data_IF_117368625941
#
_entry.id   IF_117368625941
#
_cell.length_a   1.000
_cell.length_b   1.000
_cell.length_c   1.000
_cell.angle_alpha   90.00
_cell.angle_beta   90.00
_cell.angle_gamma   90.00
#
_symmetry.space_group_name_H-M   'P 1'
#
loop_
_entity.id
_entity.type
_entity.pdbx_description
1 polymer ?
#
# COMPACT_ATOMS: atom_id res chain seq x y z
N UNK A 1 -19.81 9.76 -19.90
CA UNK A 1 -19.71 9.53 -18.63
C UNK A 1 -21.56 9.68 -18.23
N UNK A 2 -21.78 10.88 -18.19
CA UNK A 2 -22.91 11.05 -17.68
C UNK A 2 -23.62 9.99 -18.71
N UNK A 3 -24.08 10.73 -20.16
CA UNK A 3 -25.22 9.99 -20.57
C UNK A 3 -24.94 8.22 -20.69
N UNK A 4 -23.92 8.00 -20.14
CA UNK A 4 -23.80 6.19 -20.34
C UNK A 4 -24.54 5.84 -18.84
N UNK A 5 -24.38 6.21 -18.11
CA UNK A 5 -25.31 6.70 -16.47
C UNK A 5 -26.46 6.15 -16.66
N UNK A 6 -27.14 7.32 -17.47
CA UNK A 6 -28.09 7.42 -17.66
C UNK A 6 -29.31 8.23 -16.37
N UNK A 7 -28.22 8.93 -15.11
CA UNK A 7 -29.01 9.05 -14.29
C UNK A 7 -29.01 10.66 -14.21
N UNK A 8 -28.28 11.50 -15.21
CA UNK A 8 -28.22 12.89 -14.58
C UNK A 8 -27.07 13.40 -14.01
N UNK A 9 -27.44 14.66 -13.24
CA UNK A 9 -25.81 15.07 -12.71
C UNK A 9 -26.75 15.96 -11.39
N UNK A 10 -26.39 16.59 -10.71
CA UNK A 10 -26.77 17.59 -9.37
C UNK A 10 -27.96 17.80 -9.02
N UNK A 11 -29.06 18.04 -9.52
CA UNK A 11 -30.36 18.85 -9.53
C UNK A 11 -31.42 17.56 -10.19
N UNK A 12 -30.83 17.25 -10.95
CA UNK A 12 -31.57 16.34 -12.56
C UNK A 12 -30.70 15.21 -12.20
N UNK A 13 -30.12 14.53 -11.34
CA UNK A 13 -29.74 13.03 -11.06
C UNK A 13 -30.74 12.49 -10.10
N UNK A 14 -31.10 11.09 -11.08
CA UNK A 14 -32.29 10.27 -10.82
C UNK A 14 -31.65 8.63 -10.47
N UNK A 15 -31.67 8.10 -9.35
CA UNK A 15 -30.96 6.92 -9.45
C UNK A 15 -31.64 5.99 -9.88
N UNK A 16 -33.24 5.76 -9.99
CA UNK A 16 -33.68 4.72 -11.00
C UNK A 16 -33.46 4.63 -12.30
N UNK A 17 -33.07 5.73 -12.41
CA UNK A 17 -32.48 5.34 -14.31
C UNK A 17 -31.09 4.88 -14.42
N UNK A 18 -30.24 4.35 -13.30
CA UNK A 18 -28.99 4.25 -13.17
C UNK A 18 -29.06 2.58 -13.85
N UNK A 19 -28.06 2.44 -15.02
CA UNK A 19 -28.00 1.32 -16.22
C UNK A 19 -27.08 0.31 -15.81
N UNK A 20 -26.34 0.88 -14.50
CA UNK A 20 -25.21 -0.21 -14.16
C UNK A 20 -25.16 -0.54 -12.80
N UNK A 21 -24.78 -1.60 -12.27
CA UNK A 21 -25.23 -2.09 -11.20
C UNK A 21 -23.49 -1.08 -10.21
N UNK A 22 -22.56 -1.48 -11.27
CA UNK A 22 -21.46 -1.11 -10.53
C UNK A 22 -20.50 -0.35 -11.47
N UNK A 23 -20.11 0.90 -11.35
CA UNK A 23 -19.22 1.67 -11.74
C UNK A 23 -17.63 1.40 -11.22
N UNK A 24 -16.88 1.38 -12.11
CA UNK A 24 -15.65 0.91 -11.87
C UNK A 24 -14.30 1.80 -12.23
N UNK A 25 -13.60 2.45 -11.26
CA UNK A 25 -12.51 3.22 -11.95
C UNK A 25 -11.01 2.33 -12.09
N UNK A 26 -10.86 2.73 -13.04
CA UNK A 26 -9.76 2.02 -13.35
C UNK A 26 -8.09 2.80 -14.08
N UNK A 27 -7.49 2.91 -13.18
CA UNK A 27 -6.64 3.77 -13.46
C UNK A 27 -4.77 3.13 -13.11
N UNK A 28 -4.17 3.96 -13.87
CA UNK A 28 -2.50 3.57 -13.35
C UNK A 28 -2.26 3.35 -12.33
N UNK A 29 -1.26 2.62 -11.72
CA UNK A 29 -0.82 2.71 -10.55
C UNK A 29 0.52 3.67 -9.74
N UNK A 30 0.25 4.89 -10.73
CA UNK A 30 1.25 6.03 -10.54
C UNK A 30 0.36 7.52 -10.19
N UNK A 31 1.43 8.29 -10.20
CA UNK A 31 0.69 9.72 -10.09
C UNK A 31 -0.04 10.28 -10.99
N UNK A 32 0.02 9.97 -12.02
CA UNK A 32 -1.18 10.50 -12.85
C UNK A 32 -2.26 9.99 -12.96
N UNK A 33 -2.58 8.36 -12.66
CA UNK A 33 -3.31 7.46 -12.24
C UNK A 33 -4.04 7.76 -11.34
N UNK A 34 -3.43 8.15 -10.09
CA UNK A 34 -3.87 8.83 -8.30
C UNK A 34 -4.13 10.04 -9.19
N UNK A 35 -3.89 11.09 -9.60
CA UNK A 35 -4.83 12.01 -9.98
C UNK A 35 -5.66 12.04 -10.22
N UNK A 36 -6.17 11.40 -11.58
CA UNK A 36 -7.60 11.12 -12.23
C UNK A 36 -8.08 10.31 -11.61
N UNK A 37 -8.03 9.55 -10.24
CA UNK A 37 -8.77 8.60 -9.47
C UNK A 37 -9.26 9.90 -8.97
N UNK A 38 -8.68 11.03 -8.10
CA UNK A 38 -8.97 11.91 -7.78
C UNK A 38 -9.85 12.57 -8.09
N UNK A 39 -9.87 13.19 -9.01
CA UNK A 39 -10.44 13.92 -10.27
C UNK A 39 -11.86 13.20 -10.22
N UNK A 40 -12.39 12.10 -10.42
CA UNK A 40 -12.90 10.85 -10.88
C UNK A 40 -14.11 10.93 -9.49
N UNK A 41 -13.11 10.71 -8.53
CA UNK A 41 -13.70 10.98 -7.32
C UNK A 41 -14.35 12.22 -6.93
N UNK A 42 -13.85 13.00 -6.66
CA UNK A 42 -14.55 14.74 -6.60
C UNK A 42 -15.52 14.75 -7.58
N UNK A 43 -15.79 14.25 -9.23
CA UNK A 43 -16.88 13.76 -9.94
C UNK A 43 -17.90 13.55 -8.89
N UNK A 44 -17.48 12.27 -9.05
CA UNK A 44 -18.73 11.73 -7.91
C UNK A 44 -19.57 11.92 -6.77
N UNK A 45 -18.23 12.30 -5.93
CA UNK A 45 -19.00 12.55 -4.76
C UNK A 45 -20.05 14.55 -4.89
N UNK A 46 -19.62 15.83 -5.97
CA UNK A 46 -20.38 16.91 -6.02
C UNK A 46 -21.38 16.50 -6.81
N UNK A 47 -21.54 15.56 -7.72
CA UNK A 47 -22.19 15.33 -8.92
C UNK A 47 -23.30 14.12 -9.09
N UNK A 48 -23.16 13.48 -8.52
CA UNK A 48 -23.67 12.06 -7.84
C UNK A 48 -23.26 11.09 -6.98
N UNK A 49 -23.39 12.32 -5.27
CA UNK A 49 -23.11 11.73 -4.21
C UNK A 49 -23.88 10.23 -3.93
N UNK A 50 -24.85 10.18 -4.42
CA UNK A 50 -26.13 8.85 -3.99
C UNK A 50 -25.27 7.45 -4.66
N UNK A 51 -24.25 7.46 -5.91
CA UNK A 51 -23.74 6.42 -6.29
C UNK A 51 -22.66 6.19 -5.03
N UNK A 52 -22.25 7.16 -4.28
CA UNK A 52 -20.94 6.57 -3.34
C UNK A 52 -21.40 5.73 -2.43
N UNK A 53 -22.43 6.64 -1.80
CA UNK A 53 -23.27 6.30 -0.83
C UNK A 53 -24.48 4.85 -0.68
N UNK A 54 -25.20 5.17 -1.80
CA UNK A 54 -25.64 3.14 -2.46
C UNK A 54 -24.51 2.05 -2.77
N UNK A 55 -23.00 2.93 -2.83
CA UNK A 55 -21.94 1.67 -2.95
C UNK A 55 -22.09 1.22 -4.53
N UNK A 56 -22.33 1.91 -5.76
CA UNK A 56 -22.02 1.75 -6.72
C UNK A 56 -20.80 1.74 -6.99
N UNK A 57 -20.00 2.81 -6.70
CA UNK A 57 -18.17 3.07 -6.85
C UNK A 57 -17.88 2.26 -6.44
N UNK A 58 -16.70 1.59 -7.38
CA UNK A 58 -15.95 0.82 -7.02
C UNK A 58 -14.58 1.36 -7.79
N UNK A 59 -13.20 1.48 -6.76
CA UNK A 59 -11.58 1.23 -7.44
C UNK A 59 -11.01 -0.37 -8.12
N UNK A 60 -10.88 0.30 -9.18
CA UNK A 60 -9.68 -1.55 -9.49
C UNK A 60 -8.32 -1.36 -8.54
N UNK A 61 -8.16 -2.55 -8.35
CA UNK A 61 -6.70 -3.03 -7.73
C UNK A 61 -6.02 -3.74 -8.84
N UNK A 62 -5.00 -3.29 -9.91
CA UNK A 62 -4.32 -4.43 -10.48
C UNK A 62 -3.61 -4.62 -9.70
N UNK A 63 -2.54 -5.99 -9.89
CA UNK A 63 -1.45 -6.23 -9.43
C UNK A 63 -0.04 -5.43 -9.60
N UNK A 64 0.51 -5.05 -8.70
CA UNK A 64 1.62 -4.66 -9.26
C UNK A 64 3.19 -5.36 -10.05
N UNK A 65 3.01 -6.74 -9.54
CA UNK A 65 4.04 -7.76 -9.91
C UNK A 65 3.05 -8.57 -10.78
N UNK A 66 3.73 -9.25 -11.48
CA UNK A 66 4.10 -11.07 -11.74
C UNK A 66 5.16 -11.24 -11.63
N UNK A 67 5.07 -12.90 -10.96
CA UNK A 67 5.77 -13.56 -10.18
C UNK A 67 5.58 -14.96 -11.26
N UNK A 68 6.84 -15.28 -11.40
CA UNK A 68 6.52 -16.28 -12.84
C UNK A 68 7.46 -17.82 -11.26
N UNK A 69 7.22 -18.79 -11.18
CA UNK A 69 8.07 -19.93 -10.92
C UNK A 69 7.78 -20.89 -11.47
N UNK A 70 8.43 -21.72 -12.70
CA UNK A 70 8.34 -22.83 -13.08
C UNK A 70 7.52 -22.82 -14.39
N UNK A 71 6.23 -22.03 -14.67
CA UNK A 71 5.08 -22.18 -15.39
C UNK A 71 3.98 -22.00 -14.47
N UNK A 72 4.22 -21.71 -13.13
CA UNK A 72 2.90 -21.17 -12.54
C UNK A 72 3.54 -19.52 -12.28
N UNK A 73 2.41 -18.77 -12.77
CA UNK A 73 2.02 -17.08 -12.57
C UNK A 73 1.45 -16.80 -11.13
N UNK A 74 1.92 -15.97 -10.71
CA UNK A 74 0.81 -15.28 -9.63
C UNK A 74 0.87 -13.68 -9.42
N UNK A 75 0.16 -13.43 -9.13
CA UNK A 75 -0.15 -11.79 -9.61
C UNK A 75 -0.25 -11.28 -7.92
N UNK A 76 0.84 -9.95 -7.91
CA UNK A 76 0.90 -9.73 -6.16
C UNK A 76 0.25 -8.37 -6.12
N UNK A 77 -0.12 -8.18 -5.40
CA UNK A 77 -0.73 -6.23 -5.46
C UNK A 77 0.24 -5.17 -4.73
N UNK A 78 1.25 -5.78 -4.01
CA UNK A 78 1.69 -4.83 -3.32
C UNK A 78 3.26 -4.81 -3.15
N UNK A 79 4.19 -3.86 -2.52
CA UNK A 79 5.62 -4.24 -2.01
C UNK A 79 5.50 -5.19 -1.26
N UNK A 80 4.63 -4.88 -0.40
CA UNK A 80 4.49 -5.76 1.20
C UNK A 80 4.32 -7.34 1.09
N UNK A 81 2.98 -7.31 0.06
CA UNK A 81 2.96 -8.66 -0.06
C UNK A 81 4.24 -9.81 -1.08
N UNK A 82 4.89 -8.94 -1.65
CA UNK A 82 6.12 -9.67 -2.39
C UNK A 82 6.75 -9.79 -1.28
N UNK A 83 7.37 -8.97 -0.67
CA UNK A 83 7.90 -9.14 0.49
C UNK A 83 7.77 -10.29 1.41
N UNK A 84 6.48 -10.21 1.65
CA UNK A 84 5.90 -11.48 2.66
C UNK A 84 5.94 -12.80 1.86
N UNK A 85 5.97 -13.06 0.62
CA UNK A 85 5.93 -14.02 -0.68
C UNK A 85 7.82 -14.69 -0.15
N UNK A 86 8.75 -13.44 -1.04
CA UNK A 86 9.80 -13.93 -0.77
C UNK A 86 10.47 -14.14 0.66
N UNK A 87 10.24 -13.58 1.72
CA UNK A 87 10.35 -13.91 3.12
C UNK A 87 9.91 -15.31 3.35
N UNK A 88 8.67 -15.65 2.89
CA UNK A 88 8.09 -17.27 2.97
C UNK A 88 8.63 -18.67 2.19
N UNK A 89 9.14 -17.91 0.96
CA UNK A 89 9.79 -18.88 -0.19
C UNK A 89 11.58 -19.10 0.23
N UNK A 90 12.09 -18.17 0.80
CA UNK A 90 13.28 -17.76 1.45
C UNK A 90 13.44 -18.77 2.55
N UNK A 91 12.96 -18.97 3.70
CA UNK A 91 12.44 -19.82 4.71
C UNK A 91 12.57 -21.26 4.17
N UNK A 92 11.94 -21.88 2.97
CA UNK A 92 11.78 -22.96 2.76
C UNK A 92 13.71 -23.72 2.73
N UNK A 93 14.13 -23.38 2.22
CA UNK A 93 15.80 -23.60 2.43
C UNK A 93 16.78 -22.80 3.37
N UNK A 94 16.33 -21.82 3.71
CA UNK A 94 17.57 -21.14 4.66
C UNK A 94 16.97 -21.56 6.36
N UNK A 95 18.33 -21.83 7.39
CA UNK A 95 18.01 -22.20 8.48
C UNK A 95 18.66 -20.63 9.02
N UNK A 96 17.24 -20.08 9.73
CA UNK A 96 17.25 -18.90 10.94
C UNK A 96 17.77 -19.17 12.41
N UNK A 97 18.90 -18.73 12.66
CA UNK A 97 18.95 -19.23 14.38
C UNK A 97 18.64 -17.99 15.21
N UNK A 98 18.86 -18.28 16.38
CA UNK A 98 18.36 -17.13 17.44
C UNK A 98 19.96 -16.85 17.88
N UNK A 99 19.89 -15.30 18.54
CA UNK A 99 21.21 -15.07 19.21
C UNK A 99 21.92 -16.21 20.14
N UNK A 100 21.21 -17.28 20.25
CA UNK A 100 21.88 -18.40 21.48
C UNK A 100 22.68 -19.04 20.34
N UNK A 101 22.05 -19.07 18.73
CA UNK A 101 23.02 -19.87 17.69
C UNK A 101 21.70 -21.21 17.52
N UNK A 102 20.66 -21.26 18.62
CA UNK A 102 20.20 -22.35 18.12
C UNK A 102 18.64 -22.64 16.80
N UNK A 103 18.50 -22.98 16.37
CA UNK A 103 17.70 -23.13 14.83
C UNK A 103 16.25 -22.58 15.56
N UNK A 104 15.86 -21.44 14.16
CA UNK A 104 14.17 -21.31 14.88
C UNK A 104 13.42 -22.40 14.55
N UNK A 105 12.17 -23.14 14.70
CA UNK A 105 11.21 -23.29 13.83
C UNK A 105 10.88 -22.93 12.99
N UNK A 106 9.69 -23.09 11.76
CA UNK A 106 9.64 -22.31 10.70
C UNK A 106 8.51 -21.37 11.02
N UNK A 107 7.83 -21.48 12.26
CA UNK A 107 6.58 -20.40 12.42
C UNK A 107 7.18 -19.24 13.47
N UNK A 108 8.16 -19.37 14.47
CA UNK A 108 8.94 -18.36 14.91
C UNK A 108 9.81 -17.72 14.06
N UNK A 109 10.48 -18.69 13.16
CA UNK A 109 11.31 -17.72 11.80
C UNK A 109 10.73 -16.76 11.32
N UNK A 110 9.45 -17.35 10.29
CA UNK A 110 8.48 -16.49 10.04
C UNK A 110 7.86 -15.09 10.52
N UNK A 111 7.75 -15.69 11.78
CA UNK A 111 7.17 -14.28 12.56
C UNK A 111 8.34 -13.11 12.73
N UNK A 112 9.63 -13.97 13.24
CA UNK A 112 10.66 -12.86 13.39
C UNK A 112 11.07 -12.28 12.20
N UNK A 113 11.08 -12.98 10.53
CA UNK A 113 11.79 -12.15 9.39
C UNK A 113 10.63 -11.10 9.01
N UNK A 114 9.53 -11.14 9.66
CA UNK A 114 8.27 -10.19 9.23
C UNK A 114 8.48 -9.01 9.99
N UNK A 115 8.96 -8.98 11.53
CA UNK A 115 9.37 -8.14 12.12
C UNK A 115 10.68 -7.26 11.55
N UNK A 116 11.31 -8.20 11.41
CA UNK A 116 13.01 -7.86 10.62
C UNK A 116 12.11 -6.56 9.42
N UNK A 117 11.24 -6.81 8.71
CA UNK A 117 10.35 -6.34 7.52
C UNK A 117 10.33 -5.14 7.90
N UNK A 118 8.92 -5.12 8.87
CA UNK A 118 8.67 -4.35 9.72
C UNK A 118 9.35 -3.17 9.98
N UNK A 119 10.32 -3.42 10.85
CA UNK A 119 11.52 -2.24 11.72
C UNK A 119 12.42 -1.79 10.10
N UNK A 120 12.37 -2.76 9.17
CA UNK A 120 13.11 -2.09 7.96
C UNK A 120 11.96 -0.57 7.54
N UNK A 121 11.01 -1.42 6.97
CA UNK A 121 10.19 -0.26 6.53
C UNK A 121 9.80 0.94 7.36
N UNK A 122 9.50 0.63 8.56
CA UNK A 122 9.38 1.79 9.48
C UNK A 122 10.71 2.76 10.20
N UNK A 123 11.72 2.17 9.77
CA UNK A 123 13.20 2.66 9.87
C UNK A 123 12.95 3.93 8.55
N UNK A 124 13.34 2.93 7.13
CA UNK A 124 13.23 3.82 5.85
C UNK A 124 12.21 4.95 5.97
N UNK A 125 10.72 5.01 6.49
CA UNK A 125 9.74 5.64 6.46
C UNK A 125 9.83 7.03 7.72
N UNK A 126 10.82 6.90 8.78
CA UNK A 126 11.37 7.71 9.71
C UNK A 126 12.69 8.72 8.72
N UNK A 127 13.35 8.06 8.16
CA UNK A 127 14.69 8.47 7.47
C UNK A 127 13.71 9.66 6.65
N UNK A 128 13.42 8.97 5.43
CA UNK A 128 12.77 9.54 4.74
C UNK A 128 12.22 10.96 5.35
N UNK A 129 11.22 10.98 6.78
CA UNK A 129 10.98 13.03 6.86
C UNK A 129 12.09 13.14 7.68
N UNK A 130 13.21 12.99 7.75
CA UNK A 130 14.80 13.56 8.27
C UNK A 130 14.75 13.27 9.78
N UNK A 131 14.53 11.92 10.43
CA UNK A 131 14.85 11.97 11.11
C UNK A 131 15.80 10.60 10.98
N UNK A 132 16.68 10.51 12.46
CA UNK A 132 17.05 9.36 12.86
C UNK A 132 16.07 8.39 13.31
N UNK A 133 16.04 7.34 12.73
CA UNK A 133 15.52 5.99 13.48
C UNK A 133 16.13 5.43 15.18
N UNK A 134 17.49 5.88 14.98
CA UNK A 134 17.95 5.94 16.33
C UNK A 134 18.40 6.66 17.43
N UNK A 135 18.32 7.47 17.37
CA UNK A 135 17.73 9.04 18.24
C UNK A 135 16.58 9.12 18.50
N UNK A 136 16.00 8.94 17.75
CA UNK A 136 14.03 8.40 17.92
C UNK A 136 13.66 7.46 18.58
N UNK A 137 14.35 5.98 18.86
CA UNK A 137 14.27 5.09 19.58
C UNK A 137 14.92 5.34 21.13
N UNK A 138 15.74 6.19 21.24
CA UNK A 138 16.48 6.43 22.55
C UNK A 138 15.82 7.59 23.30
N UNK A 139 15.20 8.35 22.51
CA UNK A 139 14.15 9.40 23.21
C UNK A 139 13.22 9.24 23.79
N UNK A 140 13.12 8.58 25.15
CA UNK A 140 11.23 8.11 25.79
C UNK A 140 10.83 9.52 25.41
N UNK A 141 10.83 10.29 25.27
CA UNK A 141 9.75 11.63 24.87
C UNK A 141 9.12 11.73 23.81
N UNK A 142 9.79 10.88 23.05
CA UNK A 142 9.60 11.14 21.01
C UNK A 142 8.34 10.80 20.75
N UNK A 143 7.16 11.62 20.24
CA UNK A 143 6.27 11.23 20.04
C UNK A 143 5.62 11.18 18.42
N UNK A 144 4.73 10.93 17.94
CA UNK A 144 4.28 10.54 16.90
C UNK A 144 4.04 9.02 16.30
N UNK A 145 3.52 8.88 15.34
CA UNK A 145 3.16 7.23 14.20
C UNK A 145 4.68 6.35 14.59
N UNK A 146 5.43 7.07 13.61
CA UNK A 146 6.86 6.19 13.57
C UNK A 146 7.65 6.28 14.92
N UNK A 147 7.83 7.34 16.07
CA UNK A 147 8.31 6.66 17.24
C UNK A 147 7.53 5.49 17.52
N UNK A 148 6.75 5.54 17.44
CA UNK A 148 5.06 4.57 18.71
C UNK A 148 5.65 3.54 18.23
N UNK A 149 5.52 3.24 16.41
CA UNK A 149 5.82 2.21 15.69
C UNK A 149 7.22 1.36 15.87
N UNK A 150 7.71 2.11 15.89
CA UNK A 150 9.51 1.62 16.26
C UNK A 150 9.67 1.05 17.40
N UNK A 151 9.32 1.63 18.60
CA UNK A 151 9.41 1.69 19.99
C UNK A 151 8.75 0.03 20.02
N UNK A 152 7.23 -0.08 19.32
CA UNK A 152 6.86 -1.37 19.93
C UNK A 152 7.29 -2.02 19.00
N UNK A 153 7.71 -2.45 17.80
CA UNK A 153 8.46 -3.31 17.05
C UNK A 153 10.15 -3.69 17.41
N UNK A 154 10.54 -2.70 18.08
CA UNK A 154 12.04 -3.07 18.77
C UNK A 154 11.62 -3.80 20.44
N UNK A 155 10.48 -3.36 21.11
CA UNK A 155 10.18 -4.39 22.40
C UNK A 155 9.97 -5.85 21.71
N UNK A 156 8.73 -5.77 20.51
CA UNK A 156 8.61 -7.72 19.85
C UNK A 156 10.14 -7.74 19.71
N UNK A 157 11.09 -7.33 19.37
CA UNK A 157 12.42 -7.90 18.69
C UNK A 157 13.54 -8.83 20.11
N UNK A 158 12.84 -7.74 21.32
CA UNK A 158 13.55 -8.12 22.53
C UNK A 158 13.12 -9.68 22.68
N UNK A 159 11.81 -10.00 22.50
CA UNK A 159 11.17 -11.32 22.33
C UNK A 159 11.97 -12.16 21.39
N UNK A 160 13.14 -11.98 20.72
CA UNK A 160 13.90 -12.97 19.63
C UNK A 160 15.11 -12.96 20.46
N UNK A 161 15.31 -12.40 21.54
CA UNK A 161 16.54 -12.11 22.09
C UNK A 161 17.67 -11.23 21.57
N UNK A 162 17.17 -10.04 20.92
CA UNK A 162 17.30 -9.14 20.04
C UNK A 162 17.49 -7.59 20.49
N UNK A 163 18.47 -6.78 20.31
CA UNK A 163 18.28 -5.26 20.39
C UNK A 163 17.95 -4.90 19.08
N UNK A 164 18.27 -2.92 19.76
CA UNK A 164 18.17 -2.13 18.46
C UNK A 164 19.95 -2.21 18.27
N UNK A 165 20.97 -2.59 18.53
CA UNK A 165 22.22 -2.66 18.54
C UNK A 165 22.41 -3.47 17.34
N UNK A 166 21.68 -4.57 17.72
CA UNK A 166 21.71 -5.67 16.50
C UNK A 166 21.17 -5.67 15.64
N UNK A 167 20.48 -4.55 15.39
CA UNK A 167 19.34 -4.04 13.97
C UNK A 167 20.40 -3.10 13.16
N UNK A 168 21.17 -1.78 14.40
CA UNK A 168 21.40 -1.03 13.67
C UNK A 168 23.35 -1.31 13.25
N UNK A 169 23.40 -2.67 13.85
CA UNK A 169 24.93 -2.97 13.54
C UNK A 169 24.73 -3.32 12.16
N UNK A 170 23.54 -3.79 11.33
CA UNK A 170 23.74 -4.20 10.38
C UNK A 170 23.72 -5.58 10.03
N UNK A 171 24.29 -6.42 11.42
CA UNK A 171 23.83 -8.55 11.61
C UNK A 171 22.26 -8.36 10.93
N UNK A 172 21.20 -8.60 11.35
CA UNK A 172 20.36 -8.76 11.29
C UNK A 172 19.41 -7.78 9.95
N UNK A 173 19.71 -6.77 9.22
CA UNK A 173 19.11 -6.33 7.85
C UNK A 173 20.14 -7.82 7.18
N UNK A 174 21.33 -7.89 7.19
CA UNK A 174 22.27 -8.74 6.47
C UNK A 174 21.32 -10.50 5.90
N UNK A 175 20.96 -10.97 7.54
CA UNK A 175 19.97 -11.99 7.60
C UNK A 175 19.12 -11.96 6.65
N UNK A 176 17.79 -10.63 6.62
CA UNK A 176 16.91 -10.46 6.27
C UNK A 176 17.07 -10.30 4.59
N UNK A 177 18.54 -9.61 4.21
CA UNK A 177 18.73 -9.86 2.69
C UNK A 177 18.74 -10.90 2.26
N UNK A 178 19.49 -11.77 2.82
CA UNK A 178 20.17 -13.09 2.95
C UNK A 178 18.81 -14.38 2.61
N UNK A 179 17.76 -13.67 3.54
CA UNK A 179 16.51 -14.65 2.68
C UNK A 179 15.62 -13.88 2.15
N UNK A 180 15.32 -13.11 1.88
CA UNK A 180 15.02 -12.18 0.31
C UNK A 180 15.74 -13.32 -0.78
N UNK A 181 17.02 -12.81 -0.75
CA UNK A 181 17.68 -13.39 -1.88
C UNK A 181 17.30 -14.61 -2.10
N UNK A 182 17.11 -15.89 -1.16
CA UNK A 182 16.90 -17.15 -1.22
C UNK A 182 15.45 -16.88 -2.19
N UNK A 183 14.91 -16.56 -1.63
CA UNK A 183 13.05 -16.33 -1.71
C UNK A 183 13.12 -16.05 -3.14
N UNK A 184 14.52 -15.47 -3.70
CA UNK A 184 14.17 -14.80 -5.58
C UNK A 184 14.59 -15.83 -6.26
N UNK A 185 15.31 -17.18 -5.75
CA UNK A 185 15.68 -17.95 -6.18
C UNK A 185 14.74 -18.84 -7.30
N UNK A 186 14.93 -18.77 -8.56
CA UNK A 186 14.00 -19.52 -9.62
C UNK A 186 12.82 -18.70 -9.33
N UNK A 187 13.16 -17.80 -9.19
CA UNK A 187 11.75 -16.54 -9.91
C UNK A 187 11.74 -15.53 -10.69
N UNK A 188 11.06 -15.57 -11.43
CA UNK A 188 11.22 -14.02 -12.62
C UNK A 188 9.68 -13.17 -11.91
N UNK A 189 10.54 -11.96 -11.60
CA UNK A 189 9.78 -11.00 -11.19
C UNK A 189 9.59 -9.66 -11.99
N UNK A 190 7.95 -9.28 -12.67
CA UNK A 190 8.05 -8.62 -13.41
C UNK A 190 7.51 -7.51 -12.59
N UNK A 191 7.93 -6.09 -12.36
CA UNK A 191 6.81 -4.92 -11.72
C UNK A 191 6.20 -4.70 -13.11
N UNK A 192 5.22 -4.32 -13.13
CA UNK A 192 3.71 -3.31 -13.90
C UNK A 192 4.00 -1.81 -13.79
N UNK A 193 4.07 -1.27 -14.53
CA UNK A 193 4.63 0.78 -14.26
C UNK A 193 2.98 0.81 -14.56
N UNK A 194 2.34 0.27 -15.77
CA UNK A 194 0.81 0.49 -15.83
C UNK A 194 0.14 -0.69 -16.43
N UNK A 195 -1.18 -0.25 -16.52
CA UNK A 195 -2.30 -1.19 -16.85
C UNK A 195 -1.77 -1.53 -18.84
N UNK A 196 -1.14 -0.55 -19.37
CA UNK A 196 -0.75 -0.78 -20.83
C UNK A 196 0.13 -1.63 -20.51
N UNK A 197 0.77 -2.05 -19.58
CA UNK A 197 2.20 -3.16 -19.44
C UNK A 197 1.59 -4.41 -20.07
N UNK A 198 -0.06 -4.74 -19.18
CA UNK A 198 -0.63 -6.00 -19.07
C UNK A 198 -0.56 -6.45 -20.91
N UNK A 199 -0.67 -7.47 -20.54
CA UNK A 199 -1.53 -8.67 -22.30
C UNK A 199 -2.83 -8.30 -22.25
N UNK A 200 -4.01 -8.68 -22.87
CA UNK A 200 -5.04 -9.12 -23.12
C UNK A 200 -5.91 -9.52 -21.97
N UNK A 201 -5.07 -10.91 -21.72
CA UNK A 201 -5.38 -12.20 -20.86
C UNK A 201 -4.98 -11.60 -19.59
N UNK A 202 -3.82 -10.95 -19.53
CA UNK A 202 -3.19 -10.42 -17.96
C UNK A 202 -4.32 -9.46 -17.25
N UNK A 203 -4.85 -8.52 -18.04
CA UNK A 203 -5.79 -7.39 -17.34
C UNK A 203 -7.12 -8.19 -16.91
N UNK A 204 -7.51 -9.25 -18.39
CA UNK A 204 -8.87 -9.47 -17.93
C UNK A 204 -8.86 -10.47 -16.66
N UNK A 205 -7.63 -10.98 -16.40
CA UNK A 205 -7.33 -12.58 -15.37
C UNK A 205 -7.35 -11.41 -14.27
N UNK A 206 -6.52 -10.38 -14.08
CA UNK A 206 -6.44 -9.28 -12.66
C UNK A 206 -7.86 -8.28 -12.35
N UNK A 207 -8.33 -8.05 -13.40
CA UNK A 207 -9.22 -6.66 -13.51
C UNK A 207 -10.57 -6.64 -13.48
N UNK A 208 -10.77 -7.69 -14.55
CA UNK A 208 -11.98 -7.54 -15.04
C UNK A 208 -13.03 -9.55 -14.74
N UNK A 209 -12.13 -10.69 -14.32
CA UNK A 209 -12.57 -11.35 -14.28
C UNK A 209 -13.34 -11.32 -12.65
N UNK A 210 -14.66 -11.80 -12.50
CA UNK A 210 -15.24 -11.46 -11.30
C UNK A 210 -14.86 -12.52 -10.15
N UNK A 211 -14.32 -13.35 -10.55
CA UNK A 211 -13.46 -14.55 -9.59
C UNK A 211 -12.28 -14.50 -9.14
N UNK A 212 -11.38 -13.05 -9.70
CA UNK A 212 -10.29 -12.98 -9.82
C UNK A 212 -9.78 -11.50 -9.08
N UNK A 213 -10.55 -10.75 -9.74
CA UNK A 213 -10.52 -9.34 -9.55
C UNK A 213 -10.70 -8.83 -8.27
N UNK A 214 -9.81 -8.11 -7.59
CA UNK A 214 -9.64 -6.95 -6.43
C UNK A 214 -10.06 -5.52 -7.00
N UNK A 215 -10.82 -5.26 -5.53
CA UNK A 215 -11.90 -4.11 -5.64
C UNK A 215 -12.01 -3.59 -4.43
N UNK A 216 -11.66 -2.33 -4.60
CA UNK A 216 -11.80 -1.26 -3.49
C UNK A 216 -13.26 -0.75 -3.53
N UNK A 217 -14.08 -1.27 -2.45
CA UNK A 217 -15.55 -0.43 -2.51
C UNK A 217 -15.69 1.78 -2.11
N UNK A 218 -15.87 2.07 -2.93
CA UNK A 218 -16.14 3.53 -2.11
C UNK A 218 -16.51 3.53 -1.27
N UNK A 219 -16.32 4.23 -0.28
CA UNK A 219 -17.61 4.68 0.59
C UNK A 219 -17.27 5.87 1.14
N UNK A 220 -18.07 6.37 1.67
CA UNK A 220 -18.16 8.09 2.36
C UNK A 220 -18.99 7.84 3.90
N UNK A 221 -17.50 7.52 5.38
CA UNK A 221 -16.58 7.42 6.11
C UNK A 221 -17.76 8.99 7.03
N UNK A 222 -17.58 9.83 6.38
CA UNK A 222 -17.79 11.16 7.16
C UNK A 222 -17.77 12.29 5.89
N UNK A 223 -19.03 12.79 5.81
CA UNK A 223 -19.34 13.64 4.52
C UNK A 223 -19.03 15.03 4.63
N UNK A 224 -18.60 15.55 5.76
CA UNK A 224 -17.99 16.94 6.23
C UNK A 224 -17.03 17.04 6.38
N UNK A 225 -16.11 15.73 6.59
CA UNK A 225 -14.42 16.30 6.20
C UNK A 225 -14.40 15.68 4.92
N UNK A 226 -15.22 14.98 3.81
CA UNK A 226 -14.95 14.73 2.67
C UNK A 226 -15.01 15.77 1.83
N UNK A 227 -16.41 16.58 2.61
CA UNK A 227 -16.23 18.28 1.58
C UNK A 227 -15.13 19.12 2.26
N UNK A 228 -14.76 19.10 3.58
CA UNK A 228 -13.66 19.59 3.55
C UNK A 228 -12.04 19.26 3.05
N UNK A 229 -12.09 18.29 2.68
CA UNK A 229 -10.63 17.63 1.82
C UNK A 229 -10.98 18.00 0.55
N UNK A 230 -12.15 17.77 0.29
CA UNK A 230 -12.23 18.04 -1.52
C UNK A 230 -12.54 19.93 -1.68
N UNK A 231 -12.70 20.52 -1.14
CA UNK A 231 -12.99 21.76 -1.12
C UNK A 231 -11.34 22.07 -1.23
N UNK A 232 -10.52 21.77 0.23
CA UNK A 232 -9.28 22.24 0.21
C UNK A 232 -8.37 22.06 -0.85
N UNK A 233 -8.38 20.77 -1.49
CA UNK A 233 -7.40 20.21 -2.67
C UNK A 233 -8.19 20.63 -3.40
N UNK A 234 -9.01 20.60 -4.48
CA UNK A 234 -10.07 20.80 -5.75
C UNK A 234 -10.36 21.93 -5.65
N UNK A 235 -10.64 22.97 -4.59
CA UNK A 235 -10.93 24.51 -4.64
C UNK A 235 -10.03 25.17 -5.89
N UNK A 236 -10.66 26.64 -5.93
CA UNK A 236 -9.93 27.47 -6.46
C UNK A 236 -8.78 28.23 -5.90
N UNK A 237 -8.54 28.39 -4.54
CA UNK A 237 -7.89 29.31 -3.50
C UNK A 237 -6.41 27.98 -3.46
N UNK A 238 -5.64 28.47 -4.04
CA UNK A 238 -4.29 28.21 -3.70
C UNK A 238 -3.70 27.82 -2.50
N UNK A 239 -3.42 28.99 -1.55
CA UNK A 239 -3.24 29.40 -0.41
C UNK A 239 -3.48 28.08 0.54
N UNK A 240 -5.23 27.85 1.04
CA UNK A 240 -5.04 26.46 1.92
C UNK A 240 -4.59 25.81 1.46
N UNK A 241 -4.67 25.11 0.20
CA UNK A 241 -4.13 24.02 -0.79
C UNK A 241 -2.26 23.87 0.33
N UNK A 242 -1.58 25.25 -0.43
CA UNK A 242 -0.44 25.46 -0.19
C UNK A 242 -0.12 24.66 1.41
N UNK A 243 -0.64 25.25 2.29
CA UNK A 243 -0.32 24.74 3.74
C UNK A 243 -0.84 23.68 3.96
N UNK A 244 -1.86 22.93 3.68
CA UNK A 244 -2.26 21.76 4.15
C UNK A 244 -0.97 21.00 3.31
N UNK A 245 -0.38 21.03 2.08
CA UNK A 245 0.93 19.76 1.60
C UNK A 245 1.88 20.50 2.91
N UNK A 246 2.58 21.48 3.08
CA UNK A 246 3.09 22.15 3.86
C UNK A 246 2.78 21.62 5.46
N UNK A 247 1.94 21.69 5.66
CA UNK A 247 1.59 20.91 7.08
C UNK A 247 1.76 19.71 6.86
N UNK A 248 0.92 18.90 5.98
CA UNK A 248 1.61 17.49 5.78
C UNK A 248 2.56 16.67 5.17
N UNK A 249 3.22 17.36 4.72
CA UNK A 249 4.58 16.88 3.77
C UNK A 249 4.89 15.50 4.76
N UNK A 250 5.15 15.54 6.28
CA UNK A 250 5.68 14.43 6.37
C UNK A 250 4.91 13.27 6.96
N UNK A 251 3.49 13.35 6.12
CA UNK A 251 2.80 12.48 6.53
C UNK A 251 2.94 11.61 4.70
N UNK A 252 3.33 12.16 3.90
CA UNK A 252 3.36 11.49 2.58
C UNK A 252 4.10 10.65 2.67
N UNK A 253 3.60 9.04 2.13
CA UNK A 253 4.36 7.86 2.21
C UNK A 253 5.54 7.30 1.23
N UNK A 254 4.52 8.11 -0.03
CA UNK A 254 5.60 8.11 -1.46
C UNK A 254 5.58 9.59 -1.95
N UNK A 255 7.21 9.67 -2.56
CA UNK A 255 7.38 10.87 -2.97
C UNK A 255 7.88 10.41 -4.46
N UNK A 256 7.41 10.75 -5.60
CA UNK A 256 8.04 10.98 -6.67
C UNK A 256 8.59 11.60 -7.37
N UNK A 257 9.96 10.86 -7.11
CA UNK A 257 11.00 12.09 -7.03
C UNK A 257 12.17 11.50 -8.49
#
# INVERSE_FOLDING_TARGET
MITAFGTGISEDFDLSKLRYNKIIIMTDADVDGSHIRTLLLTFFYRKMPELIERGYVYLAQPPLYKVERRKRIEYVLTDEDLTKKLLVLGLDDFEVKDKAGAAMDKERANGFMRLLAEIESTSKMVEERGFDPKELLADPEAKGSGASMLKKEFSSLEGYGYGPEDWFGGGLQKTLDEVRAHGKNGLSIYRFKGLGEMDKEELFDTTMDHAKRHMLRVRLSDAAEADRIFSLLMGDEVEPRRRFIEDNALNVRTLDI
#
